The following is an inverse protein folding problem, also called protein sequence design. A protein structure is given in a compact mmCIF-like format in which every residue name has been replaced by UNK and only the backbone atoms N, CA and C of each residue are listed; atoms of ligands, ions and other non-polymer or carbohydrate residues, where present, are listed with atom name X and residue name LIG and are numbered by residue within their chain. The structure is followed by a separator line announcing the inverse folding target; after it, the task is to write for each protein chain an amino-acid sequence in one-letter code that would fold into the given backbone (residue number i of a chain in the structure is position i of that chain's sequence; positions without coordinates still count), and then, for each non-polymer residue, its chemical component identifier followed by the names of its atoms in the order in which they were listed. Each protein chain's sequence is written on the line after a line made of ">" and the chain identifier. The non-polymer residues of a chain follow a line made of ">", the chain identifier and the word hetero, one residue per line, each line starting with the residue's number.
data_IF_367594993656
#
_entry.id   IF_367594993656
#
_cell.length_a   1.000
_cell.length_b   1.000
_cell.length_c   1.000
_cell.angle_alpha   90.00
_cell.angle_beta   90.00
_cell.angle_gamma   90.00
#
_symmetry.space_group_name_H-M   'P 1'
#
loop_
_entity.id
_entity.type
_entity.pdbx_description
1 polymer ?
#
# COMPACT_ATOMS: atom_id res chain seq x y z
N UNK A 1 0.06 8.52 -32.76
CA UNK A 1 0.86 7.55 -33.01
C UNK A 1 1.68 7.39 -31.48
N UNK A 2 2.68 8.34 -30.99
CA UNK A 2 3.42 8.47 -30.10
C UNK A 2 2.44 7.82 -28.63
N UNK A 3 1.47 8.84 -28.44
CA UNK A 3 0.80 8.32 -27.16
C UNK A 3 0.13 6.66 -26.85
N UNK A 4 0.14 5.92 -28.01
CA UNK A 4 -0.56 4.38 -27.96
C UNK A 4 1.42 3.93 -27.86
N UNK A 5 2.30 4.57 -28.77
CA UNK A 5 3.60 3.13 -28.27
C UNK A 5 4.51 3.60 -26.99
N UNK A 6 4.20 4.56 -26.94
CA UNK A 6 4.83 5.27 -25.48
C UNK A 6 3.67 4.64 -24.29
N UNK A 7 2.60 4.36 -24.25
CA UNK A 7 2.00 3.55 -23.29
C UNK A 7 2.36 1.97 -23.08
N UNK A 8 2.75 1.54 -24.52
CA UNK A 8 3.48 0.04 -24.45
C UNK A 8 4.72 0.00 -23.93
N UNK A 9 5.32 1.38 -24.24
CA UNK A 9 6.78 1.16 -23.68
C UNK A 9 6.68 0.92 -22.04
N UNK A 10 5.89 2.14 -21.34
CA UNK A 10 5.52 2.13 -19.88
C UNK A 10 4.72 1.07 -19.47
N UNK A 11 4.24 0.17 -20.41
CA UNK A 11 3.69 -1.30 -19.51
C UNK A 11 4.95 -2.11 -19.51
N UNK A 12 5.57 -2.51 -20.35
CA UNK A 12 7.24 -3.16 -20.66
C UNK A 12 7.84 -2.96 -19.60
N UNK A 13 8.35 -1.43 -18.97
CA UNK A 13 9.07 -0.96 -18.09
C UNK A 13 8.21 -1.34 -16.67
N UNK A 14 6.75 -1.20 -16.33
CA UNK A 14 6.26 -1.71 -15.44
C UNK A 14 6.42 -3.61 -15.08
N UNK A 15 6.44 -4.21 -16.20
CA UNK A 15 6.25 -5.38 -16.22
C UNK A 15 7.91 -5.82 -15.93
N UNK A 16 8.85 -4.75 -16.16
CA UNK A 16 10.59 -5.53 -15.67
C UNK A 16 11.12 -5.06 -14.39
N UNK A 17 10.22 -3.96 -14.14
CA UNK A 17 10.64 -3.36 -12.42
C UNK A 17 9.84 -4.93 -11.52
N UNK A 18 8.55 -5.46 -12.31
CA UNK A 18 8.18 -6.69 -11.21
C UNK A 18 9.16 -7.75 -10.79
N UNK A 19 10.67 -7.83 -11.64
CA UNK A 19 11.69 -8.71 -11.49
C UNK A 19 12.56 -8.40 -10.28
N UNK A 20 12.38 -8.60 -9.40
CA UNK A 20 13.57 -8.03 -8.12
C UNK A 20 14.97 -8.91 -8.57
N UNK A 21 14.83 -9.95 -8.96
CA UNK A 21 15.99 -10.60 -9.58
C UNK A 21 16.93 -10.95 -10.87
N UNK A 22 17.15 -9.64 -11.09
CA UNK A 22 17.95 -9.50 -12.36
C UNK A 22 19.19 -9.70 -12.27
N UNK A 23 19.59 -10.47 -13.16
CA UNK A 23 21.51 -9.96 -13.08
C UNK A 23 21.77 -8.65 -13.41
N UNK A 24 23.14 -8.76 -13.41
CA UNK A 24 23.84 -7.28 -13.44
C UNK A 24 23.33 -6.83 -15.37
N UNK A 25 23.90 -8.15 -15.41
CA UNK A 25 24.23 -7.83 -17.34
C UNK A 25 22.72 -7.41 -18.01
N UNK A 26 21.18 -8.09 -17.52
CA UNK A 26 20.24 -7.86 -17.43
C UNK A 26 19.88 -6.62 -17.46
N UNK A 27 20.43 -5.68 -16.56
CA UNK A 27 20.03 -4.79 -15.51
C UNK A 27 20.75 -3.73 -16.39
N UNK A 28 22.12 -4.37 -17.04
CA UNK A 28 22.71 -2.80 -17.48
C UNK A 28 22.33 -3.32 -19.05
N UNK A 29 21.89 -4.26 -19.35
CA UNK A 29 20.95 -4.02 -21.29
C UNK A 29 19.70 -3.14 -20.88
N UNK A 30 18.91 -3.43 -19.88
CA UNK A 30 17.62 -2.66 -19.68
C UNK A 30 18.01 -1.01 -19.89
N UNK A 31 18.77 -0.61 -18.51
CA UNK A 31 19.25 0.89 -18.81
C UNK A 31 19.99 1.23 -19.88
N UNK A 32 20.51 0.65 -20.85
CA UNK A 32 20.90 1.29 -21.82
C UNK A 32 20.22 1.18 -23.17
N UNK A 33 19.18 0.22 -22.74
CA UNK A 33 17.83 0.56 -23.95
C UNK A 33 17.23 1.36 -23.62
N UNK A 34 16.83 1.22 -22.41
CA UNK A 34 15.84 2.47 -21.40
C UNK A 34 16.19 3.02 -20.71
N UNK A 35 17.08 4.52 -20.93
CA UNK A 35 17.84 5.29 -19.94
C UNK A 35 16.96 6.04 -18.93
N UNK A 36 17.36 6.47 -17.46
CA UNK A 36 16.05 6.23 -16.76
C UNK A 36 15.28 8.21 -16.94
N UNK A 37 16.90 8.58 -17.25
CA UNK A 37 16.50 10.23 -17.64
C UNK A 37 15.65 10.54 -19.00
N UNK A 38 15.94 9.41 -19.61
CA UNK A 38 14.88 9.53 -21.35
C UNK A 38 13.88 8.96 -20.88
N UNK A 39 13.50 8.34 -19.95
CA UNK A 39 11.77 7.65 -19.54
C UNK A 39 11.27 8.64 -18.87
N UNK A 40 12.01 9.17 -18.14
CA UNK A 40 11.37 10.69 -17.24
C UNK A 40 10.76 11.38 -18.31
N UNK A 41 11.92 12.06 -18.69
CA UNK A 41 11.80 12.92 -20.12
C UNK A 41 9.54 12.81 -21.17
N UNK A 42 10.29 11.39 -21.97
CA UNK A 42 9.13 11.06 -22.50
C UNK A 42 8.11 11.09 -21.62
N UNK A 43 8.22 10.65 -20.53
CA UNK A 43 6.40 10.68 -19.37
C UNK A 43 6.20 12.32 -19.51
N UNK A 44 7.11 13.25 -19.44
CA UNK A 44 6.89 14.54 -19.41
C UNK A 44 6.11 14.95 -20.70
N UNK A 45 7.00 14.59 -21.77
CA UNK A 45 6.32 15.03 -23.38
C UNK A 45 4.85 14.07 -23.29
N UNK A 46 4.51 13.00 -22.42
CA UNK A 46 3.02 12.19 -22.81
C UNK A 46 2.34 12.78 -21.81
N UNK A 47 2.27 13.27 -20.95
CA UNK A 47 1.55 14.01 -19.98
C UNK A 47 1.29 15.41 -20.44
N UNK A 48 1.98 16.17 -21.31
CA UNK A 48 1.41 17.30 -21.87
C UNK A 48 0.57 17.25 -22.80
N UNK A 49 1.09 16.39 -23.72
CA UNK A 49 0.12 16.21 -25.05
C UNK A 49 -1.02 15.51 -24.71
N UNK A 50 -0.85 14.60 -23.96
CA UNK A 50 -2.21 13.64 -23.48
C UNK A 50 -3.32 14.35 -22.81
N UNK A 51 -3.10 15.91 -21.62
CA UNK A 51 -3.91 17.12 -21.28
C UNK A 51 -4.14 17.94 -22.58
N UNK A 52 -3.22 18.26 -23.71
CA UNK A 52 -3.64 18.68 -24.87
C UNK A 52 -4.96 18.25 -26.11
N UNK A 53 -4.52 17.17 -26.41
CA UNK A 53 -5.23 15.78 -26.84
C UNK A 53 -7.02 15.51 -26.12
N UNK A 54 -6.87 15.50 -24.94
CA UNK A 54 -8.23 15.42 -24.09
C UNK A 54 -8.98 16.63 -24.21
N UNK A 55 -8.23 17.45 -23.97
CA UNK A 55 -9.04 18.62 -23.85
C UNK A 55 -9.95 19.07 -25.15
N UNK A 56 -9.19 18.35 -26.22
CA UNK A 56 -9.89 18.76 -28.08
C UNK A 56 -10.90 17.63 -28.02
N UNK A 57 -10.75 15.96 -27.19
CA UNK A 57 -11.63 14.86 -27.45
C UNK A 57 -12.94 15.39 -27.17
N UNK A 58 -13.72 15.01 -27.73
CA UNK A 58 -15.23 15.21 -27.71
C UNK A 58 -15.85 16.84 -28.00
N UNK A 59 -15.29 17.09 -29.03
CA UNK A 59 -15.30 18.56 -29.89
C UNK A 59 -14.96 18.33 -30.85
N UNK A 60 -14.85 17.42 -31.85
CA UNK A 60 -14.13 17.30 -33.20
C UNK A 60 -15.53 17.27 -33.66
N UNK A 61 -16.26 17.69 -35.19
CA UNK A 61 -16.76 17.37 -36.12
C UNK A 61 -16.52 16.45 -36.71
N UNK A 62 -15.64 15.49 -36.94
CA UNK A 62 -15.14 14.48 -37.74
C UNK A 62 -15.31 13.26 -36.59
N UNK A 63 -16.32 12.25 -37.01
CA UNK A 63 -16.26 11.16 -36.36
C UNK A 63 -15.42 9.85 -36.50
N UNK A 64 -14.41 10.48 -37.22
CA UNK A 64 -13.02 9.61 -37.47
C UNK A 64 -11.74 9.92 -36.65
N UNK A 65 -11.66 11.27 -36.39
CA UNK A 65 -11.02 11.64 -35.69
C UNK A 65 -10.46 10.73 -34.58
N UNK A 66 -9.11 10.46 -35.23
CA UNK A 66 -7.90 9.45 -34.12
C UNK A 66 -8.28 9.61 -32.38
N UNK A 67 -8.42 11.38 -32.17
CA UNK A 67 -8.37 11.81 -30.99
C UNK A 67 -9.25 10.94 -30.38
N UNK A 68 -10.76 10.79 -30.84
CA UNK A 68 -11.84 10.81 -29.88
C UNK A 68 -12.07 9.39 -29.49
N UNK A 69 -11.29 8.46 -30.06
CA UNK A 69 -11.24 7.22 -29.82
C UNK A 69 -9.66 6.43 -28.83
N UNK A 70 -8.79 7.66 -28.61
CA UNK A 70 -7.62 7.88 -27.38
C UNK A 70 -7.96 7.24 -26.55
N UNK A 71 -7.74 6.17 -25.96
CA UNK A 71 -7.43 5.77 -24.22
C UNK A 71 -6.26 6.62 -24.12
N UNK A 72 -6.09 7.37 -23.03
CA UNK A 72 -5.18 8.08 -22.54
C UNK A 72 -4.09 7.66 -20.88
N UNK A 73 -5.08 6.08 -20.93
CA UNK A 73 -4.68 5.42 -19.86
C UNK A 73 -3.56 6.12 -18.80
N UNK A 74 -3.73 7.90 -18.70
CA UNK A 74 -2.99 8.56 -17.39
C UNK A 74 -3.20 7.84 -16.18
N UNK A 75 -3.25 6.37 -15.55
CA UNK A 75 -3.11 5.64 -14.54
C UNK A 75 -1.98 4.79 -14.80
N UNK A 76 -1.53 4.98 -16.11
CA UNK A 76 -0.31 3.86 -16.76
C UNK A 76 1.29 4.67 -16.33
N UNK A 77 0.54 6.14 -15.93
CA UNK A 77 2.55 6.92 -15.52
C UNK A 77 2.42 7.72 -14.45
N UNK A 78 1.24 7.38 -13.50
CA UNK A 78 0.54 8.05 -12.37
C UNK A 78 1.78 7.30 -11.42
N UNK A 79 2.96 7.13 -11.18
CA UNK A 79 3.63 6.46 -10.42
C UNK A 79 4.48 7.26 -9.36
N UNK A 80 4.51 8.70 -9.54
CA UNK A 80 4.77 9.79 -9.17
C UNK A 80 3.47 10.50 -8.51
N UNK A 81 2.34 9.98 -8.56
CA UNK A 81 1.29 10.81 -8.02
C UNK A 81 0.13 9.72 -7.83
N UNK A 82 0.52 8.36 -7.23
CA UNK A 82 -0.92 7.75 -6.70
C UNK A 82 -0.52 8.47 -5.38
N UNK A 83 -1.68 8.61 -4.80
CA UNK A 83 -1.58 9.26 -3.30
C UNK A 83 -2.53 8.40 -2.58
N UNK A 84 -3.01 7.88 -1.60
CA UNK A 84 -4.05 7.73 -0.66
C UNK A 84 -5.76 7.97 -1.53
N UNK A 85 -5.92 9.00 -1.41
CA UNK A 85 -6.89 9.45 -2.06
C UNK A 85 -7.46 8.94 -3.42
N UNK A 86 -6.02 8.81 -4.28
CA UNK A 86 -6.35 8.57 -5.75
C UNK A 86 -6.58 6.68 -5.61
N UNK A 87 -6.39 5.96 -4.88
CA UNK A 87 -6.56 4.87 -4.66
C UNK A 87 -7.98 4.57 -3.93
N UNK A 88 -7.91 5.61 -3.16
CA UNK A 88 -9.62 5.23 -2.46
C UNK A 88 -10.51 5.52 -3.53
N UNK A 89 -10.34 6.57 -4.49
CA UNK A 89 -11.30 6.45 -5.95
C UNK A 89 -11.19 5.53 -6.94
N UNK A 90 -9.94 4.68 -7.00
CA UNK A 90 -9.64 3.16 -8.07
C UNK A 90 -10.74 2.18 -7.27
N UNK A 91 -10.57 2.30 -5.85
CA UNK A 91 -11.58 1.00 -5.05
C UNK A 91 -12.67 1.22 -5.57
N UNK A 92 -13.57 2.65 -5.28
CA UNK A 92 -14.76 3.31 -5.44
C UNK A 92 -15.06 3.10 -7.30
N UNK A 93 -14.03 2.81 -8.24
CA UNK A 93 -14.37 2.77 -9.34
C UNK A 93 -14.67 1.18 -9.69
N UNK A 94 -13.93 0.68 -9.27
CA UNK A 94 -14.49 -1.00 -8.69
C UNK A 94 -15.69 -1.55 -8.59
N UNK A 95 -15.85 -1.08 -7.60
CA UNK A 95 -17.13 -0.85 -6.80
C UNK A 95 -18.44 -0.37 -7.62
N UNK A 96 -18.06 0.64 -8.20
CA UNK A 96 -19.38 1.03 -8.89
C UNK A 96 -20.26 0.40 -9.56
N UNK A 97 -21.28 0.36 -9.92
CA UNK A 97 -22.40 0.12 -10.91
C UNK A 97 -22.87 0.60 -12.21
N UNK A 98 -22.26 0.35 -12.79
CA UNK A 98 -21.90 1.13 -14.33
C UNK A 98 -21.79 0.34 -15.44
N UNK A 99 -22.03 0.80 -16.66
CA UNK A 99 -21.90 -0.32 -17.93
C UNK A 99 -20.51 -1.34 -18.19
N UNK A 100 -20.85 -2.46 -18.15
CA UNK A 100 -19.49 -3.64 -18.64
C UNK A 100 -18.39 -3.06 -18.64
N UNK A 101 -17.98 -2.54 -19.68
CA UNK A 101 -17.10 -1.76 -20.92
C UNK A 101 -16.27 -1.10 -20.54
N UNK A 102 -16.33 -0.65 -18.90
CA UNK A 102 -14.88 0.12 -18.56
C UNK A 102 -14.58 -0.45 -17.20
N UNK A 103 -15.07 -1.38 -16.35
CA UNK A 103 -15.23 -1.61 -15.73
C UNK A 103 -13.61 -1.94 -14.60
N UNK A 104 -12.76 -1.65 -14.40
CA UNK A 104 -11.19 -1.55 -13.76
C UNK A 104 -11.87 -3.33 -12.87
N UNK A 105 -10.79 -4.44 -12.86
CA UNK A 105 -10.62 -5.50 -12.35
C UNK A 105 -10.39 -5.78 -10.86
N UNK A 106 -10.37 -6.42 -10.15
CA UNK A 106 -9.95 -6.77 -8.85
C UNK A 106 -8.02 -6.95 -9.34
N UNK A 107 -7.62 -7.28 -10.63
CA UNK A 107 -7.03 -8.03 -11.10
C UNK A 107 -6.08 -6.53 -11.36
N UNK A 108 -6.81 -5.94 -11.96
CA UNK A 108 -6.12 -4.59 -12.39
C UNK A 108 -5.91 -3.44 -11.17
N UNK A 109 -6.42 -3.43 -10.20
CA UNK A 109 -6.10 -2.79 -9.03
C UNK A 109 -5.10 -3.11 -7.67
N UNK A 110 -5.07 -4.73 -7.85
CA UNK A 110 -4.00 -5.35 -7.40
C UNK A 110 -2.42 -4.89 -8.15
N UNK A 111 -2.39 -5.34 -9.32
CA UNK A 111 -1.09 -5.10 -10.28
C UNK A 111 -1.01 -3.55 -10.03
N UNK A 112 -1.74 -2.58 -9.93
CA UNK A 112 -1.18 -0.90 -9.49
C UNK A 112 -0.77 -0.57 -8.21
N UNK A 113 -1.43 -1.53 -7.53
CA UNK A 113 -0.95 -1.73 -6.00
C UNK A 113 0.67 -2.18 -5.80
N UNK A 114 0.51 -2.96 -6.25
CA UNK A 114 2.20 -3.51 -6.43
C UNK A 114 2.93 -3.33 -7.45
N UNK A 115 2.73 -2.77 -8.01
CA UNK A 115 3.71 -1.93 -9.05
C UNK A 115 4.03 -0.38 -8.30
N UNK A 116 3.63 -0.17 -7.01
CA UNK A 116 4.28 1.11 -6.56
C UNK A 116 5.30 1.07 -5.41
N UNK A 117 5.86 1.27 -5.05
CA UNK A 117 7.01 1.68 -4.71
C UNK A 117 6.19 2.35 -2.99
N UNK A 118 5.78 3.54 -3.44
CA UNK A 118 5.15 4.32 -2.31
C UNK A 118 4.28 3.03 -1.34
N UNK A 119 3.59 2.77 -1.82
CA UNK A 119 2.37 1.67 -0.90
C UNK A 119 3.75 0.64 -0.62
N UNK A 120 4.51 0.21 -0.34
CA UNK A 120 5.49 -0.74 0.22
C UNK A 120 5.04 -1.23 1.48
N UNK A 121 4.93 -0.87 2.63
CA UNK A 121 4.51 -1.12 3.80
C UNK A 121 3.16 -0.97 4.37
N UNK A 122 1.98 -0.35 3.42
CA UNK A 122 0.42 -0.73 3.50
C UNK A 122 -0.02 -1.42 2.40
N UNK A 123 0.56 -1.67 1.37
CA UNK A 123 -0.11 -2.95 -0.10
C UNK A 123 -0.86 -3.66 0.55
N UNK A 124 -0.04 -4.74 0.72
CA UNK A 124 -0.73 -5.88 1.29
C UNK A 124 -1.95 -5.61 2.28
N UNK A 125 -2.20 -4.56 2.93
CA UNK A 125 -3.32 -4.61 3.85
C UNK A 125 -4.39 -3.83 3.12
N UNK A 126 -3.72 -2.96 2.04
CA UNK A 126 -5.24 -2.77 0.89
C UNK A 126 -5.19 -3.37 -0.24
N UNK A 127 -4.51 -4.61 -0.57
CA UNK A 127 -4.77 -5.74 -1.32
C UNK A 127 -6.00 -6.39 -0.24
N UNK A 128 -5.56 -7.18 0.88
CA UNK A 128 -6.50 -7.85 1.64
C UNK A 128 -7.66 -7.47 1.58
N UNK A 129 -7.66 -6.16 2.31
CA UNK A 129 -8.73 -5.11 1.96
C UNK A 129 -9.85 -5.38 0.70
N UNK A 130 -9.09 -4.76 -0.02
CA UNK A 130 -9.86 -5.10 -1.80
C UNK A 130 -10.20 -6.36 -1.81
N UNK A 131 -9.81 -7.35 -1.76
CA UNK A 131 -9.87 -8.82 -1.64
C UNK A 131 -11.48 -9.01 -0.57
N UNK A 132 -11.85 -8.32 -0.01
CA UNK A 132 -13.04 -8.37 1.11
C UNK A 132 -14.20 -7.92 0.34
N UNK A 133 -14.06 -6.70 -0.62
CA UNK A 133 -15.04 -6.10 -0.94
C UNK A 133 -15.15 -6.94 -2.32
N UNK A 134 -16.88 -6.52 -2.33
CA UNK A 134 -17.43 -7.65 -4.01
C UNK A 134 -17.91 -6.41 -5.09
N UNK A 135 -17.50 -6.82 -6.45
CA UNK A 135 -17.28 -6.07 -7.58
C UNK A 135 -18.80 -5.83 -7.59
N UNK A 136 -19.27 -4.34 -7.89
CA UNK A 136 -20.71 -3.90 -8.39
C UNK A 136 -21.47 -3.85 -7.17
N UNK A 137 -20.85 -3.71 -5.69
CA UNK A 137 -21.47 -3.08 -4.27
C UNK A 137 -22.11 -1.70 -4.59
N UNK A 138 -21.63 -0.81 -5.10
CA UNK A 138 -21.78 0.60 -5.64
C UNK A 138 -21.39 1.98 -4.43
N UNK A 139 -20.07 1.18 -3.81
CA UNK A 139 -19.58 1.71 -2.53
C UNK A 139 -18.91 3.09 -3.00
N UNK A 140 -19.35 4.33 -2.40
CA UNK A 140 -18.64 5.58 -2.38
C UNK A 140 -16.91 5.73 -2.10
N UNK A 141 -16.26 6.12 -2.23
CA UNK A 141 -14.92 6.52 -1.73
C UNK A 141 -14.91 7.15 -0.53
N UNK A 142 -16.06 7.69 0.23
CA UNK A 142 -16.37 7.49 1.87
C UNK A 142 -16.82 6.46 2.59
N UNK A 143 -17.55 5.62 1.82
CA UNK A 143 -17.61 4.61 2.60
C UNK A 143 -16.43 3.21 2.24
N UNK A 144 -16.25 3.21 1.09
CA UNK A 144 -14.55 2.61 1.12
C UNK A 144 -13.45 2.93 2.42
N UNK A 145 -13.47 4.38 2.47
CA UNK A 145 -12.02 4.75 3.36
C UNK A 145 -12.91 4.27 4.76
N UNK A 146 -14.38 4.36 5.39
CA UNK A 146 -14.68 4.09 6.27
C UNK A 146 -14.42 2.76 6.69
N UNK A 147 -14.78 1.81 5.62
CA UNK A 147 -14.61 0.32 5.83
C UNK A 147 -13.70 -0.08 5.81
N UNK A 148 -12.38 0.57 5.46
CA UNK A 148 -11.23 -0.03 5.22
C UNK A 148 -10.37 0.37 6.43
N UNK A 149 -10.79 1.58 7.35
CA UNK A 149 -10.33 1.98 8.73
C UNK A 149 -10.69 0.70 9.76
N UNK A 150 -12.42 0.64 9.45
CA UNK A 150 -12.98 -0.18 10.57
C UNK A 150 -11.97 -1.92 9.93
N UNK A 151 -11.50 -2.12 8.84
CA UNK A 151 -10.68 -3.21 8.66
C UNK A 151 -9.52 -3.36 9.22
N UNK A 152 -9.15 -2.01 9.18
CA UNK A 152 -8.11 -2.11 9.57
C UNK A 152 -7.79 -2.11 11.30
N UNK A 153 -8.68 -1.90 12.32
CA UNK A 153 -9.04 -1.90 13.71
C UNK A 153 -9.43 -3.40 13.78
N UNK A 154 -10.34 -3.65 12.81
CA UNK A 154 -10.91 -5.40 13.33
C UNK A 154 -9.60 -6.39 13.30
N UNK A 155 -8.55 -5.94 12.16
CA UNK A 155 -7.19 -6.84 12.20
C UNK A 155 -6.74 -6.98 13.19
N UNK A 156 -6.47 -5.42 13.35
CA UNK A 156 -5.58 -4.86 14.63
C UNK A 156 -5.82 -5.77 15.67
N UNK A 157 -7.16 -5.43 16.41
CA UNK A 157 -7.78 -6.24 17.59
C UNK A 157 -7.78 -7.72 17.42
N UNK A 158 -7.86 -8.37 16.15
CA UNK A 158 -7.28 -9.67 16.40
C UNK A 158 -6.04 -9.79 16.39
N UNK A 159 -4.80 -9.33 15.98
CA UNK A 159 -3.30 -9.30 16.14
C UNK A 159 -3.21 -9.51 17.55
N UNK A 160 -4.10 -8.62 18.41
CA UNK A 160 -3.63 -8.36 19.38
C UNK A 160 -4.16 -9.45 20.51
N UNK A 161 -5.35 -9.90 19.96
CA UNK A 161 -5.87 -11.18 21.00
C UNK A 161 -4.81 -12.44 20.77
N UNK A 162 -4.42 -12.33 19.51
CA UNK A 162 -4.04 -13.75 19.13
C UNK A 162 -2.24 -13.72 20.02
N UNK A 163 -1.60 -12.41 19.70
CA UNK A 163 -0.64 -11.91 20.94
C UNK A 163 -0.60 -12.25 22.11
N UNK A 164 -1.21 -11.94 22.78
CA UNK A 164 -2.14 -12.12 24.12
C UNK A 164 -2.42 -13.25 24.80
N UNK A 165 -3.09 -13.95 24.01
CA UNK A 165 -3.27 -15.51 23.68
C UNK A 165 -1.98 -16.32 23.93
N UNK A 166 -0.97 -15.79 22.82
CA UNK A 166 0.12 -16.59 22.59
C UNK A 166 1.23 -16.40 23.81
N UNK A 167 1.33 -15.15 24.42
CA UNK A 167 2.18 -14.63 25.71
C UNK A 167 1.39 -15.04 26.88
N UNK A 168 0.36 -15.70 27.05
CA UNK A 168 -0.85 -15.75 28.26
C UNK A 168 -0.68 -14.46 29.17
N UNK A 169 -0.94 -12.88 28.54
CA UNK A 169 -1.20 -11.88 28.77
C UNK A 169 -2.27 -11.42 28.73
N UNK A 170 -3.25 -10.75 29.51
CA UNK A 170 -4.49 -10.06 29.52
C UNK A 170 -4.89 -9.05 28.24
N UNK A 171 -5.67 -9.67 27.37
CA UNK A 171 -5.55 -8.76 26.58
C UNK A 171 -5.93 -7.02 26.38
N UNK A 172 -6.81 -7.04 27.58
CA UNK A 172 -7.02 -5.30 27.96
C UNK A 172 -5.54 -4.88 28.56
N UNK A 173 -5.10 -5.31 29.05
CA UNK A 173 -3.74 -4.87 29.39
C UNK A 173 -2.41 -4.45 28.20
N UNK A 174 -2.58 -6.07 27.44
CA UNK A 174 -1.98 -5.51 26.08
C UNK A 174 -1.87 -4.02 25.43
N UNK A 175 -3.14 -4.32 25.03
CA UNK A 175 -3.83 -2.74 24.63
C UNK A 175 -3.61 -2.03 25.21
N UNK A 176 -3.31 -1.99 26.27
CA UNK A 176 -3.41 -0.18 27.06
C UNK A 176 -1.88 -0.04 27.31
N UNK A 177 -0.83 -1.08 27.11
CA UNK A 177 0.58 -1.22 27.02
C UNK A 177 0.68 -0.14 25.72
N UNK A 178 0.11 -1.08 24.50
CA UNK A 178 0.48 -0.84 22.92
C UNK A 178 0.21 0.49 22.73
N UNK A 179 -1.22 0.91 23.52
CA UNK A 179 -1.91 2.82 23.11
C UNK A 179 -1.10 3.37 23.98
N UNK A 180 -0.21 2.86 25.32
CA UNK A 180 0.33 4.15 25.80
C UNK A 180 1.59 4.33 24.96
N UNK A 181 2.10 3.41 24.22
CA UNK A 181 3.27 3.47 23.45
C UNK A 181 2.71 4.34 22.00
N UNK A 182 2.31 3.99 21.59
CA UNK A 182 1.88 4.90 20.10
C UNK A 182 0.82 6.01 20.83
N UNK A 183 0.47 6.58 21.69
CA UNK A 183 -0.29 8.00 22.03
C UNK A 183 1.29 8.66 22.32
N UNK A 184 2.36 8.30 22.95
CA UNK A 184 3.78 8.76 23.37
C UNK A 184 4.55 8.92 22.17
N UNK A 185 4.69 7.89 21.55
CA UNK A 185 5.67 7.53 20.43
C UNK A 185 6.95 7.02 21.27
N UNK A 186 6.90 6.66 22.33
CA UNK A 186 7.74 6.23 23.57
C UNK A 186 7.15 5.11 24.05
N UNK A 187 8.38 3.82 23.62
CA UNK A 187 8.73 2.40 24.12
C UNK A 187 9.15 2.90 25.99
N UNK A 188 8.45 2.14 26.86
CA UNK A 188 8.53 2.14 28.27
C UNK A 188 9.02 0.83 28.74
N UNK A 189 10.53 0.35 29.64
CA UNK A 189 10.67 -0.81 29.77
C UNK A 189 9.85 -1.22 30.82
N UNK A 190 9.68 0.06 32.02
CA UNK A 190 8.86 -0.55 33.24
C UNK A 190 7.29 -0.82 33.08
N UNK A 191 6.47 0.10 32.28
CA UNK A 191 5.16 -0.97 31.96
C UNK A 191 5.54 -2.20 31.04
N UNK A 192 6.38 -2.84 30.11
CA UNK A 192 6.84 -4.04 29.47
C UNK A 192 7.03 -4.73 31.07
N UNK A 193 7.60 -4.35 32.32
CA UNK A 193 7.82 -5.09 33.41
C UNK A 193 6.51 -5.30 34.03
N UNK A 194 5.59 -4.19 34.15
CA UNK A 194 4.39 -4.42 34.53
C UNK A 194 3.28 -5.28 34.02
N UNK A 195 3.17 -5.46 32.72
CA UNK A 195 2.43 -6.04 31.91
C UNK A 195 3.10 -7.57 32.25
N UNK A 196 3.94 -7.83 32.93
CA UNK A 196 4.34 -9.32 33.04
C UNK A 196 4.02 -9.71 34.84
N UNK A 197 3.89 -8.55 35.24
CA UNK A 197 3.76 -9.17 36.78
C UNK A 197 3.08 -10.08 36.87
N UNK A 198 1.71 -10.25 36.72
CA UNK A 198 0.64 -11.31 36.62
C UNK A 198 0.65 -12.48 36.80
N UNK A 199 1.80 -12.74 35.68
CA UNK A 199 2.42 -14.25 35.32
C UNK A 199 3.20 -14.56 36.54
N UNK A 200 3.64 -14.03 37.48
CA UNK A 200 4.25 -14.27 38.33
C UNK A 200 6.21 -14.91 38.37
N UNK A 201 6.42 -14.74 37.15
CA UNK A 201 7.62 -15.33 36.91
C UNK A 201 8.86 -14.54 37.25
N UNK A 202 10.02 -15.31 37.59
CA UNK A 202 11.03 -14.75 37.89
C UNK A 202 11.83 -14.36 37.00
N UNK A 203 13.09 -13.76 37.76
CA UNK A 203 13.52 -12.42 36.60
C UNK A 203 14.35 -13.07 35.47
N UNK A 204 14.53 -14.09 35.43
CA UNK A 204 15.42 -15.04 34.17
C UNK A 204 14.21 -15.02 33.20
N UNK A 205 13.14 -15.82 33.93
CA UNK A 205 12.13 -16.53 32.57
C UNK A 205 11.47 -15.22 32.45
N UNK A 206 11.03 -14.15 33.31
CA UNK A 206 10.26 -12.87 33.05
C UNK A 206 11.12 -11.81 31.56
N UNK A 207 12.44 -12.16 31.76
CA UNK A 207 13.31 -11.43 30.80
C UNK A 207 13.11 -11.94 29.29
N UNK A 208 13.28 -13.38 29.13
CA UNK A 208 12.69 -14.42 28.20
C UNK A 208 11.18 -14.22 27.41
N UNK A 209 10.23 -14.46 28.09
CA UNK A 209 9.25 -13.71 28.33
C UNK A 209 8.84 -12.35 27.34
N UNK A 210 9.66 -11.30 27.67
CA UNK A 210 9.50 -10.19 27.32
C UNK A 210 9.88 -10.11 25.90
N UNK A 211 11.36 -10.66 25.85
CA UNK A 211 11.99 -10.77 24.31
C UNK A 211 10.73 -11.47 23.56
N UNK A 212 10.32 -12.97 24.02
CA UNK A 212 9.47 -13.23 23.45
C UNK A 212 8.28 -12.42 22.68
N UNK A 213 7.97 -11.83 23.56
CA UNK A 213 6.16 -11.02 23.22
C UNK A 213 6.74 -9.86 22.77
N UNK A 214 8.16 -8.85 22.41
CA UNK A 214 8.54 -7.60 21.70
C UNK A 214 9.02 -8.61 20.62
N UNK A 215 9.23 -9.34 19.81
CA UNK A 215 9.52 -10.21 18.67
C UNK A 215 7.75 -10.15 17.62
N UNK A 216 7.12 -10.51 18.95
CA UNK A 216 5.72 -10.21 18.18
C UNK A 216 4.99 -8.75 17.85
N UNK A 217 5.42 -8.23 18.93
CA UNK A 217 4.67 -7.03 19.30
C UNK A 217 5.46 -5.82 18.46
N UNK A 218 6.50 -5.88 17.65
CA UNK A 218 7.48 -4.47 17.39
C UNK A 218 6.90 -4.90 15.94
N UNK A 219 6.92 -5.60 15.00
CA UNK A 219 6.57 -5.62 13.44
C UNK A 219 4.96 -5.09 13.90
N UNK A 220 4.22 -5.20 14.41
CA UNK A 220 2.97 -4.68 14.76
C UNK A 220 2.50 -2.66 15.45
N UNK A 221 3.63 -2.76 16.07
CA UNK A 221 3.93 -1.37 16.41
C UNK A 221 4.48 -0.25 15.24
N UNK A 222 5.25 -1.07 14.90
CA UNK A 222 5.92 -0.24 13.56
C UNK A 222 5.09 0.25 12.51
N UNK A 223 4.15 -1.04 12.65
CA UNK A 223 3.18 -0.80 11.38
C UNK A 223 1.88 0.38 11.90
N UNK A 224 1.69 0.37 13.12
CA UNK A 224 0.44 1.56 13.61
C UNK A 224 1.41 3.01 13.65
N UNK A 225 2.68 2.86 14.21
CA UNK A 225 3.43 4.14 14.06
C UNK A 225 3.61 5.15 12.67
N UNK A 226 3.46 4.39 11.35
CA UNK A 226 2.86 4.62 10.07
C UNK A 226 4.57 5.32 9.84
N UNK A 227 5.41 4.88 9.95
CA UNK A 227 6.73 4.96 9.59
C UNK A 227 7.49 6.33 10.60
N UNK A 228 6.65 6.59 12.05
CA UNK A 228 7.16 7.45 12.95
C UNK A 228 8.06 6.65 13.86
N UNK A 229 9.42 7.44 14.23
CA UNK A 229 9.96 6.84 15.35
C UNK A 229 9.13 6.38 16.43
N UNK A 230 9.32 5.25 17.09
CA UNK A 230 9.13 4.77 18.59
C UNK A 230 10.01 4.62 19.62
N UNK A 231 10.54 5.66 20.39
CA UNK A 231 11.86 6.11 20.93
C UNK A 231 11.92 4.83 21.65
N UNK A 232 13.09 4.01 22.02
CA UNK A 232 13.53 3.18 22.84
C UNK A 232 12.81 1.55 22.39
N UNK A 233 12.22 1.64 21.10
CA UNK A 233 11.79 0.11 20.40
C UNK A 233 13.18 -0.04 19.62
N UNK A 234 14.34 0.74 19.37
CA UNK A 234 15.33 0.17 18.70
C UNK A 234 15.97 -0.85 19.52
N UNK A 235 15.79 -1.47 20.36
CA UNK A 235 16.55 -2.48 21.36
C UNK A 235 16.03 -3.70 21.02
N UNK A 236 14.64 -3.37 20.30
CA UNK A 236 14.50 -4.94 19.39
C UNK A 236 14.42 -5.06 17.81
N UNK A 237 15.16 -3.96 17.82
CA UNK A 237 15.32 -3.92 16.30
C UNK A 237 16.99 -5.37 15.57
N UNK A 238 17.17 -5.95 16.68
CA UNK A 238 17.72 -7.20 16.52
C UNK A 238 17.65 -8.46 16.88
N UNK A 239 16.77 -8.86 17.31
CA UNK A 239 16.05 -10.13 17.94
C UNK A 239 15.48 -11.00 17.01
#
# INVERSE_FOLDING_TARGET
>A
AFINHFKEVQRLRTQLDQYTDLDPETREAIERALPEETLRAFRGVYLDLAQVLKARQGKSADPNDPVENLDFEFVLFDSALIDYDYIMKLIARFSEKGPKKQKMTREQLVGILRSNAKFLDEREEIIEYVNTLKEGEGLSEQEIREGYERFKAEKYARQITEIAEKHGVGREALQAFVDGILRRMIFDPDALTELMEPLGLGWKARVQKELALMEDLTPLLKKLAQGKEISGLEAYDHA
#
